data_IF_571424956071
#
_entry.id   IF_571424956071
#
_cell.length_a   1.000
_cell.length_b   1.000
_cell.length_c   1.000
_cell.angle_alpha   90.00
_cell.angle_beta   90.00
_cell.angle_gamma   90.00
#
_symmetry.space_group_name_H-M   'P 1'
#
loop_
_entity.id
_entity.type
_entity.pdbx_description
1 polymer ?
#
# COMPACT_ATOMS: atom_id res chain seq x y z
N UNK A 1 -17.63 -17.96 3.60
CA UNK A 1 -17.16 -17.67 2.09
C UNK A 1 -15.41 -17.17 2.56
N UNK A 2 -14.50 -17.71 1.39
CA UNK A 2 -13.09 -17.19 1.68
C UNK A 2 -13.27 -15.86 1.04
N UNK A 3 -12.48 -14.44 2.05
CA UNK A 3 -12.53 -13.23 1.49
C UNK A 3 -11.79 -12.70 0.24
N UNK A 4 -12.02 -11.81 -0.22
CA UNK A 4 -11.22 -12.04 -1.34
C UNK A 4 -10.64 -9.75 -1.10
N UNK A 5 -8.81 -10.56 -1.15
CA UNK A 5 -7.77 -9.19 -1.36
C UNK A 5 -6.96 -8.55 -2.27
N UNK A 6 -7.96 -7.82 -2.46
CA UNK A 6 -6.16 -6.82 -3.76
C UNK A 6 -5.32 -5.85 -3.20
N UNK A 7 -4.03 -6.59 -3.82
CA UNK A 7 -2.96 -5.33 -3.57
C UNK A 7 -2.25 -5.18 -4.23
N UNK A 8 -3.16 -3.51 -4.54
CA UNK A 8 -2.07 -2.53 -5.15
C UNK A 8 -0.23 -2.88 -5.71
N UNK A 9 0.62 -2.81 -6.62
CA UNK A 9 1.45 -3.41 -6.78
C UNK A 9 2.00 -4.09 -5.67
N UNK A 10 1.40 -5.50 -5.92
CA UNK A 10 1.44 -6.89 -5.07
C UNK A 10 2.14 -7.78 -5.62
N UNK A 11 3.41 -7.22 -6.71
CA UNK A 11 3.81 -8.53 -6.94
C UNK A 11 5.59 -8.23 -6.90
N UNK A 12 5.98 -7.34 -6.22
CA UNK A 12 7.31 -7.06 -5.56
C UNK A 12 7.64 -6.01 -4.54
N UNK A 13 8.55 -6.32 -3.43
CA UNK A 13 9.13 -5.73 -2.66
C UNK A 13 7.82 -5.92 -1.34
N UNK A 14 7.11 -4.80 -0.82
CA UNK A 14 6.36 -4.87 0.48
C UNK A 14 5.23 -5.49 -0.14
N UNK A 15 4.64 -4.90 -0.85
CA UNK A 15 3.51 -5.50 -1.71
C UNK A 15 3.37 -7.67 -1.73
N UNK A 16 4.75 -7.85 -2.62
CA UNK A 16 4.24 -9.33 -2.99
C UNK A 16 4.62 -9.50 -1.58
N UNK A 17 5.23 -9.31 -0.46
CA UNK A 17 5.11 -9.71 1.08
C UNK A 17 3.98 -10.00 1.49
N UNK A 18 3.00 -8.84 1.80
CA UNK A 18 1.86 -8.86 1.80
C UNK A 18 0.88 -9.95 0.98
N UNK A 19 0.69 -9.58 -0.04
CA UNK A 19 0.12 -11.03 -1.10
C UNK A 19 0.58 -12.04 -0.31
N UNK A 20 1.78 -12.85 -0.39
CA UNK A 20 2.21 -13.54 0.08
C UNK A 20 1.62 -14.17 1.68
N UNK A 21 1.74 -13.43 2.42
CA UNK A 21 1.28 -13.36 3.60
C UNK A 21 -0.27 -13.99 3.96
N UNK A 22 -0.98 -12.89 3.20
CA UNK A 22 -2.53 -12.87 3.01
C UNK A 22 -2.88 -14.37 2.23
N UNK A 23 -2.30 -14.74 1.58
CA UNK A 23 -2.78 -15.90 0.97
C UNK A 23 -2.43 -17.30 1.63
N UNK A 24 -0.62 -17.29 2.44
CA UNK A 24 -0.81 -18.25 3.36
C UNK A 24 -2.10 -18.18 4.80
N UNK A 25 -2.54 -16.69 5.11
CA UNK A 25 -3.82 -16.90 5.95
C UNK A 25 -5.10 -17.39 5.33
N UNK A 26 -5.02 -17.86 3.67
CA UNK A 26 -6.44 -18.26 3.29
C UNK A 26 -7.21 -17.30 3.18
N UNK A 27 -6.61 -16.44 2.52
CA UNK A 27 -7.52 -15.34 1.48
C UNK A 27 -7.19 -15.87 0.62
N UNK A 28 -7.98 -15.24 -0.50
CA UNK A 28 -7.97 -15.21 -1.61
C UNK A 28 -7.64 -13.77 -2.66
N UNK A 29 -6.37 -13.95 -2.84
CA UNK A 29 -5.79 -12.61 -2.83
C UNK A 29 -5.42 -12.71 -4.77
N UNK A 30 -5.43 -11.34 -5.12
CA UNK A 30 -5.67 -10.76 -6.47
C UNK A 30 -3.96 -9.85 -6.25
N UNK A 31 -2.91 -9.49 -7.26
CA UNK A 31 -1.85 -9.03 -6.76
C UNK A 31 -1.96 -7.95 -8.04
N UNK A 32 -2.04 -6.78 -7.76
CA UNK A 32 -1.86 -5.90 -9.19
C UNK A 32 -0.12 -5.82 -9.92
N UNK A 33 -0.05 -5.40 -10.91
CA UNK A 33 1.10 -4.85 -10.99
C UNK A 33 0.68 -4.23 -12.32
N UNK A 34 1.68 -3.11 -12.93
CA UNK A 34 0.87 -2.07 -14.11
C UNK A 34 1.96 -2.44 -15.24
N UNK A 35 3.57 -2.42 -15.30
CA UNK A 35 3.94 -2.58 -16.25
C UNK A 35 5.30 -3.33 -16.37
N UNK A 36 5.63 -4.14 -15.08
CA UNK A 36 6.62 -5.26 -15.29
C UNK A 36 5.89 -6.79 -15.25
N UNK A 37 5.51 -7.05 -16.50
CA UNK A 37 5.01 -8.18 -17.09
C UNK A 37 5.59 -9.37 -16.62
N UNK A 38 7.25 -9.58 -16.60
CA UNK A 38 7.80 -10.94 -16.65
C UNK A 38 8.50 -11.06 -14.60
N UNK A 39 7.92 -9.98 -14.06
CA UNK A 39 8.21 -9.99 -12.92
C UNK A 39 6.55 -10.61 -12.23
N UNK A 40 5.73 -9.95 -13.07
CA UNK A 40 4.07 -10.76 -12.42
C UNK A 40 4.36 -11.59 -12.73
N UNK A 41 4.74 -12.13 -13.89
CA UNK A 41 4.97 -13.72 -14.35
C UNK A 41 5.54 -15.00 -13.36
N UNK A 42 6.45 -13.89 -13.38
CA UNK A 42 7.27 -15.13 -12.23
C UNK A 42 6.60 -15.11 -10.54
N UNK A 43 6.14 -13.84 -10.32
CA UNK A 43 5.59 -14.25 -8.73
C UNK A 43 4.56 -14.68 -8.71
N UNK A 44 3.56 -15.11 -10.16
CA UNK A 44 2.32 -15.94 -10.39
C UNK A 44 3.03 -17.32 -10.29
N UNK A 45 3.93 -17.82 -11.22
CA UNK A 45 4.61 -18.64 -11.22
C UNK A 45 5.65 -19.74 -9.55
N UNK A 46 5.79 -18.87 -8.98
CA UNK A 46 6.42 -18.97 -7.49
C UNK A 46 5.61 -19.36 -6.74
N UNK A 47 4.42 -18.43 -6.95
CA UNK A 47 3.39 -18.35 -5.60
C UNK A 47 2.01 -18.90 -5.55
N UNK A 48 1.68 -19.34 -6.84
CA UNK A 48 0.40 -19.35 -7.74
C UNK A 48 -0.97 -18.10 -7.32
N UNK A 49 -0.50 -17.20 -6.76
CA UNK A 49 -1.54 -15.88 -6.64
C UNK A 49 -1.68 -14.84 -7.70
N UNK A 50 -2.86 -14.92 -8.27
CA UNK A 50 -3.61 -14.66 -9.27
C UNK A 50 -2.85 -13.17 -9.49
N UNK A 51 -2.17 -12.74 -11.01
CA UNK A 51 -2.00 -11.25 -10.83
C UNK A 51 -2.70 -10.86 -12.33
N UNK A 52 -3.21 -9.26 -11.92
CA UNK A 52 -3.75 -8.64 -12.90
C UNK A 52 -3.10 -7.28 -12.73
N UNK A 53 -3.21 -6.56 -14.69
CA UNK A 53 -2.54 -5.41 -14.88
C UNK A 53 -3.66 -4.27 -15.11
N UNK A 54 -3.04 -3.33 -14.25
CA UNK A 54 -3.91 -1.65 -14.38
C UNK A 54 -2.68 -1.12 -14.00
N UNK A 55 -3.68 0.49 -14.56
CA UNK A 55 -2.88 1.00 -14.32
C UNK A 55 -3.64 2.15 -12.93
N UNK A 56 -3.19 2.27 -11.53
CA UNK A 56 -3.65 2.58 -10.59
C UNK A 56 -4.27 4.25 -10.37
N UNK A 57 -4.09 4.84 -11.54
CA UNK A 57 -3.54 5.86 -11.45
C UNK A 57 -4.71 6.53 -12.14
N UNK A 58 -4.88 5.36 -12.89
CA UNK A 58 -6.23 5.90 -14.14
C UNK A 58 -7.39 5.30 -13.51
N UNK A 59 -8.72 6.31 -13.32
CA UNK A 59 -10.12 5.73 -12.31
C UNK A 59 -10.27 4.55 -13.54
N UNK A 60 -10.33 4.53 -14.54
CA UNK A 60 -11.67 3.57 -15.35
C UNK A 60 -10.77 2.83 -15.60
N UNK A 61 -9.31 2.66 -15.65
CA UNK A 61 -8.74 1.16 -15.75
C UNK A 61 -9.33 0.25 -14.00
N UNK A 62 -9.51 1.17 -12.80
CA UNK A 62 -9.45 0.58 -11.55
C UNK A 62 -10.93 0.15 -11.97
N UNK A 63 -11.83 0.76 -12.01
CA UNK A 63 -13.10 0.15 -11.95
C UNK A 63 -13.82 -0.98 -13.16
N UNK A 64 -12.88 -1.42 -14.30
CA UNK A 64 -13.41 -2.39 -14.96
C UNK A 64 -12.64 -3.51 -13.95
N UNK A 65 -11.29 -3.52 -13.51
CA UNK A 65 -10.19 -3.73 -13.21
C UNK A 65 -11.39 -4.75 -11.90
N UNK A 66 -11.22 -3.71 -10.96
CA UNK A 66 -12.32 -4.34 -9.55
C UNK A 66 -13.72 -4.81 -10.10
N UNK A 67 -14.10 -4.83 -11.34
CA UNK A 67 -15.30 -5.70 -12.10
C UNK A 67 -14.90 -6.77 -12.53
N UNK A 68 -14.06 -7.10 -13.10
CA UNK A 68 -13.41 -8.02 -13.56
C UNK A 68 -13.01 -9.39 -12.24
N UNK A 69 -12.79 -8.55 -11.33
CA UNK A 69 -11.57 -9.00 -10.03
C UNK A 69 -12.63 -10.03 -9.24
N UNK A 70 -14.13 -8.95 -9.81
CA UNK A 70 -15.47 -9.29 -8.33
C UNK A 70 -15.98 -10.43 -9.17
N UNK A 71 -16.04 -10.71 -10.48
CA UNK A 71 -16.75 -11.74 -11.46
C UNK A 71 -16.29 -13.31 -11.63
N UNK A 72 -15.28 -12.88 -11.37
CA UNK A 72 -14.14 -14.45 -11.47
C UNK A 72 -13.62 -14.52 -9.95
N UNK A 73 -13.37 -13.83 -8.96
CA UNK A 73 -12.87 -14.26 -7.31
C UNK A 73 -13.85 -13.88 -6.60
N UNK A 74 -14.82 -13.01 -7.04
CA UNK A 74 -15.82 -12.81 -6.04
C UNK A 74 -15.53 -10.69 -5.25
N UNK A 75 -16.35 -10.32 -5.12
CA UNK A 75 -16.14 -8.69 -4.32
C UNK A 75 -15.40 -8.73 -3.46
N UNK A 76 -14.53 -7.87 -3.71
CA UNK A 76 -13.47 -7.58 -3.09
C UNK A 76 -13.89 -7.10 -1.90
N UNK A 77 -13.24 -7.92 -0.75
CA UNK A 77 -13.58 -7.26 0.97
C UNK A 77 -12.45 -6.90 1.73
N UNK A 78 -11.00 -6.97 0.94
CA UNK A 78 -10.19 -6.12 1.52
C UNK A 78 -9.47 -5.51 0.52
N UNK A 79 -8.55 -4.49 0.68
CA UNK A 79 -7.90 -3.42 0.03
C UNK A 79 -6.78 -3.45 0.36
N UNK A 80 -5.40 -2.78 -0.14
CA UNK A 80 -4.44 -3.14 0.41
C UNK A 80 -3.59 -1.86 -0.47
N UNK A 81 -3.95 -0.80 -0.25
CA UNK A 81 -3.30 0.61 -1.37
C UNK A 81 -1.72 0.70 -1.24
N UNK A 82 -0.96 -0.28 -2.01
CA UNK A 82 0.84 -0.11 -1.79
C UNK A 82 1.48 -0.02 -3.10
N UNK A 83 0.72 0.63 -3.84
CA UNK A 83 1.49 0.87 -5.34
C UNK A 83 2.10 2.56 -4.90
N UNK A 84 2.92 2.34 -5.43
CA UNK A 84 3.45 3.67 -5.23
C UNK A 84 5.19 3.64 -6.02
N UNK A 85 5.44 5.09 -6.42
CA UNK A 85 6.46 5.27 -6.62
C UNK A 85 7.20 6.86 -6.34
N UNK A 86 8.75 6.75 -6.18
CA UNK A 86 9.13 7.85 -5.69
C UNK A 86 9.98 8.80 -7.11
N UNK A 87 9.85 10.02 -6.72
CA UNK A 87 11.18 10.93 -8.10
C UNK A 87 11.69 12.31 -7.42
N UNK A 88 12.80 11.46 -7.08
CA UNK A 88 13.26 12.21 -5.67
C UNK A 88 14.37 13.57 -6.43
N UNK A 89 13.55 14.81 -6.30
CA UNK A 89 14.42 16.31 -7.01
C UNK A 89 14.26 17.23 -6.13
N UNK A 90 15.19 17.79 -5.43
CA UNK A 90 15.06 18.97 -4.50
C UNK A 90 13.97 19.83 -5.51
N UNK A 91 12.87 20.81 -4.53
CA UNK A 91 11.82 21.43 -5.31
C UNK A 91 12.13 22.70 -6.50
N UNK A 92 13.05 22.88 -6.00
CA UNK A 92 13.37 24.20 -6.87
C UNK A 92 13.98 23.39 -8.60
N UNK A 93 13.93 22.65 -8.38
CA UNK A 93 14.44 22.03 -9.74
C UNK A 93 13.90 20.60 -10.37
N UNK A 94 12.36 20.53 -9.70
CA UNK A 94 11.79 18.98 -10.30
C UNK A 94 10.94 19.62 -10.76
N UNK A 95 10.95 19.13 -11.51
CA UNK A 95 9.36 19.21 -12.86
C UNK A 95 8.51 18.71 -12.74
N UNK A 96 7.56 19.70 -13.28
CA UNK A 96 6.18 19.33 -13.09
C UNK A 96 5.86 17.96 -13.06
N UNK A 97 5.84 17.32 -14.16
CA UNK A 97 6.11 15.90 -14.58
C UNK A 97 6.50 14.42 -12.98
N UNK A 98 7.40 15.04 -12.78
CA UNK A 98 7.73 14.68 -11.41
C UNK A 98 7.09 14.40 -9.96
N UNK A 99 6.23 16.12 -9.90
CA UNK A 99 5.05 16.41 -8.99
C UNK A 99 3.87 15.30 -9.54
N UNK A 100 3.35 15.61 -10.64
CA UNK A 100 2.32 15.06 -10.89
C UNK A 100 2.44 13.27 -10.84
N UNK A 101 3.65 12.72 -11.55
CA UNK A 101 3.35 11.34 -11.17
C UNK A 101 3.48 10.78 -10.05
N UNK A 102 3.99 11.55 -9.38
CA UNK A 102 4.03 10.99 -7.60
C UNK A 102 2.70 11.03 -7.36
N UNK A 103 2.05 12.30 -7.11
CA UNK A 103 0.52 12.71 -6.38
C UNK A 103 -0.18 11.43 -7.14
N UNK A 104 -0.35 11.68 -8.75
CA UNK A 104 -1.59 10.39 -9.34
C UNK A 104 -0.98 9.19 -8.81
N UNK A 105 0.25 8.56 -8.95
CA UNK A 105 0.60 7.27 -7.99
C UNK A 105 -0.02 6.83 -6.72
N UNK A 106 0.49 7.88 -5.97
CA UNK A 106 0.00 7.81 -4.49
C UNK A 106 -0.34 8.31 -3.64
N UNK A 107 -1.38 9.16 -4.10
CA UNK A 107 -2.32 9.49 -3.51
C UNK A 107 -3.71 9.44 -4.19
N UNK A 108 -3.98 9.89 -5.84
CA UNK A 108 -5.27 9.63 -6.66
C UNK A 108 -5.45 8.19 -6.71
N UNK A 109 -4.40 7.41 -6.69
CA UNK A 109 -4.64 6.00 -7.03
C UNK A 109 -5.24 5.83 -5.65
N UNK A 110 -4.82 6.06 -4.07
CA UNK A 110 -6.13 5.55 -3.17
C UNK A 110 -7.63 5.79 -3.35
N UNK A 111 -7.67 7.38 -3.93
CA UNK A 111 -9.12 7.93 -4.35
C UNK A 111 -9.83 6.36 -5.15
N UNK A 112 -8.99 6.44 -6.52
CA UNK A 112 -9.49 5.40 -7.22
C UNK A 112 -10.17 3.95 -6.92
N UNK A 113 -9.11 3.56 -6.06
CA UNK A 113 -9.37 2.30 -5.94
C UNK A 113 -10.39 1.96 -4.44
N UNK A 114 -10.38 3.30 -3.50
CA UNK A 114 -11.21 3.14 -2.46
C UNK A 114 -12.35 3.56 -3.38
N UNK A 115 -12.90 4.22 -3.87
CA UNK A 115 -14.10 4.87 -4.78
C UNK A 115 -14.64 3.75 -5.20
N UNK A 116 -13.87 2.94 -6.00
CA UNK A 116 -14.53 1.39 -6.62
C UNK A 116 -14.89 0.43 -6.16
N UNK A 117 -14.20 0.07 -4.85
CA UNK A 117 -14.68 -0.84 -3.76
C UNK A 117 -15.71 -0.48 -2.72
N UNK A 118 -15.55 0.59 -2.06
CA UNK A 118 -16.04 1.20 -1.25
C UNK A 118 -17.85 0.59 -1.13
N UNK A 119 -18.29 0.81 -2.48
CA UNK A 119 -19.82 1.16 -2.83
C UNK A 119 -20.46 -0.60 -2.45
N UNK A 120 -19.65 -1.52 -3.06
CA UNK A 120 -20.02 -2.88 -2.26
C UNK A 120 -19.55 -3.11 -1.38
N UNK A 121 -18.81 -2.77 -0.80
CA UNK A 121 -18.37 -3.30 0.78
C UNK A 121 -19.45 -2.24 1.75
N UNK A 122 -19.95 -1.59 1.43
CA UNK A 122 -21.01 -0.51 2.21
C UNK A 122 -22.36 -1.78 2.18
N UNK A 123 -22.55 -2.15 1.13
CA UNK A 123 -23.65 -3.14 1.10
C UNK A 123 -23.98 -4.00 1.64
N UNK A 124 -22.56 -4.58 1.58
CA UNK A 124 -22.38 -5.97 2.21
C UNK A 124 -22.17 -5.45 3.69
N UNK A 125 -21.97 -4.18 4.33
CA UNK A 125 -21.58 -4.14 4.92
C UNK A 125 -20.35 -4.90 6.29
N UNK A 126 -19.35 -4.66 5.15
CA UNK A 126 -18.15 -5.10 5.46
C UNK A 126 -17.04 -4.74 4.63
N UNK A 127 -15.85 -4.56 4.93
CA UNK A 127 -13.94 -3.94 3.99
C UNK A 127 -13.32 -3.64 5.20
N UNK A 128 -12.40 -3.77 4.39
CA UNK A 128 -10.85 -3.62 5.52
C UNK A 128 -9.91 -3.11 4.23
N UNK A 129 -9.30 -2.01 4.24
CA UNK A 129 -8.46 -1.00 3.78
C UNK A 129 -7.50 -0.64 4.69
N UNK A 130 -6.70 -1.04 4.04
CA UNK A 130 -5.11 -0.76 5.11
C UNK A 130 -4.46 0.23 3.43
N UNK A 131 -3.58 1.50 3.93
CA UNK A 131 -2.70 2.30 3.02
C UNK A 131 -1.52 2.27 3.30
N UNK A 132 -0.31 1.71 2.52
CA UNK A 132 0.79 2.07 2.63
C UNK A 132 1.79 3.48 2.33
N UNK A 133 1.26 3.65 3.81
CA UNK A 133 2.49 5.35 3.99
C UNK A 133 3.89 5.15 3.73
N UNK A 134 4.19 5.96 4.41
CA UNK A 134 5.51 6.03 4.52
C UNK A 134 5.61 7.07 5.79
N UNK A 135 7.15 6.80 6.60
CA UNK A 135 7.84 7.99 7.42
C UNK A 135 8.09 9.15 7.18
N UNK A 136 8.19 9.05 5.75
CA UNK A 136 8.52 10.30 4.71
C UNK A 136 7.51 11.37 4.49
N UNK A 137 5.97 10.62 5.19
CA UNK A 137 4.59 11.47 4.81
C UNK A 137 4.34 12.01 6.65
N UNK A 138 5.31 11.56 7.55
CA UNK A 138 5.27 12.35 8.75
C UNK A 138 6.24 13.05 8.96
N UNK A 139 7.25 12.46 9.08
CA UNK A 139 8.87 13.64 9.30
C UNK A 139 9.12 14.38 7.91
N UNK A 140 8.46 14.19 6.82
CA UNK A 140 9.30 14.49 5.54
C UNK A 140 10.77 13.84 5.15
N UNK A 141 11.53 14.43 4.24
CA UNK A 141 12.33 14.31 3.39
C UNK A 141 12.80 15.12 2.65
N UNK A 142 14.44 15.34 2.53
CA UNK A 142 14.89 16.44 1.40
C UNK A 142 15.03 15.52 0.06
N UNK A 143 14.42 16.61 -0.48
CA UNK A 143 14.65 15.80 -2.37
C UNK A 143 12.62 15.02 -2.54
N UNK A 144 11.97 15.13 -1.48
CA UNK A 144 11.19 14.26 -1.44
C UNK A 144 9.36 15.03 -1.26
N UNK A 145 9.56 16.30 -1.53
CA UNK A 145 8.09 17.06 -1.53
C UNK A 145 6.93 16.54 -2.11
N UNK A 146 7.27 16.19 -3.71
CA UNK A 146 6.26 15.32 -3.96
C UNK A 146 5.87 14.33 -3.13
N UNK A 147 6.64 13.31 -2.96
CA UNK A 147 6.49 11.95 -2.08
C UNK A 147 5.16 12.12 -0.99
N UNK A 148 6.71 13.35 -0.26
CA UNK A 148 6.01 13.61 0.97
C UNK A 148 4.94 13.66 1.17
N UNK A 149 3.96 14.63 0.04
CA UNK A 149 3.33 15.42 0.41
C UNK A 149 1.77 14.48 -0.01
N UNK A 150 2.10 13.50 -0.89
CA UNK A 150 1.01 12.86 -0.97
C UNK A 150 1.05 11.70 -0.14
N UNK A 151 1.88 11.13 0.81
CA UNK A 151 2.18 10.36 1.50
C UNK A 151 1.38 11.27 2.80
N UNK A 152 1.39 12.03 3.37
CA UNK A 152 1.14 12.86 4.42
C UNK A 152 -0.33 13.32 3.73
N UNK A 153 -0.87 13.34 2.96
CA UNK A 153 -2.19 13.45 2.13
C UNK A 153 -2.95 12.06 2.20
N UNK A 154 -2.55 10.86 2.40
CA UNK A 154 -3.23 9.83 2.44
C UNK A 154 -3.42 9.26 3.72
N UNK A 155 -3.00 10.06 4.50
CA UNK A 155 -2.87 9.83 6.08
C UNK A 155 -4.35 10.93 6.24
N UNK A 156 -4.60 11.58 5.77
CA UNK A 156 -5.59 12.71 5.82
C UNK A 156 -7.18 12.13 5.48
N UNK A 157 -6.44 11.35 4.06
CA UNK A 157 -7.29 10.94 3.24
C UNK A 157 -7.84 9.19 4.08
N UNK A 158 -7.72 8.68 4.98
CA UNK A 158 -7.54 7.65 5.53
C UNK A 158 -8.26 8.05 6.68
N UNK A 159 -8.14 8.79 7.79
CA UNK A 159 -8.78 9.39 8.78
C UNK A 159 -10.05 10.34 8.25
N UNK A 160 -10.75 10.58 7.19
CA UNK A 160 -11.57 10.86 6.79
C UNK A 160 -12.75 9.99 6.14
N UNK A 161 -11.88 8.84 5.70
CA UNK A 161 -12.45 7.76 4.90
C UNK A 161 -13.08 6.66 6.19
N UNK A 162 -12.28 6.83 6.76
CA UNK A 162 -12.78 5.96 8.48
C UNK A 162 -14.39 6.31 8.93
N UNK A 163 -14.14 7.98 9.26
CA UNK A 163 -15.09 7.91 9.76
C UNK A 163 -16.64 8.16 8.74
N UNK A 164 -16.29 8.27 7.44
CA UNK A 164 -17.53 8.06 6.88
C UNK A 164 -18.02 6.15 6.62
N UNK A 165 -16.75 5.81 6.67
CA UNK A 165 -16.71 4.06 6.88
C UNK A 165 -17.36 3.21 7.93
N UNK A 166 -17.09 3.58 8.78
CA UNK A 166 -17.05 3.04 10.20
C UNK A 166 -18.56 2.50 10.53
N UNK A 167 -19.77 3.20 10.81
CA UNK A 167 -21.33 2.91 10.40
C UNK A 167 -21.66 1.57 9.71
N UNK A 168 -20.41 1.60 8.45
CA UNK A 168 -21.20 0.32 7.60
C UNK A 168 -20.24 -0.77 7.71
N UNK A 169 -19.53 -1.04 9.28
CA UNK A 169 -18.52 -2.36 9.13
C UNK A 169 -17.23 -2.13 8.55
N UNK A 170 -16.61 -1.30 7.69
CA UNK A 170 -15.67 -0.91 7.05
C UNK A 170 -14.85 -0.11 8.16
N UNK A 171 -13.29 -0.68 7.94
CA UNK A 171 -12.37 -0.06 8.68
C UNK A 171 -11.66 0.48 7.53
N UNK A 172 -10.95 1.78 7.97
CA UNK A 172 -9.57 2.20 7.04
C UNK A 172 -8.30 2.66 8.10
N UNK A 173 -7.16 2.13 7.77
CA UNK A 173 -6.28 2.40 8.35
C UNK A 173 -4.89 2.69 7.46
N UNK A 174 -4.22 3.10 8.16
CA UNK A 174 -2.28 3.46 7.38
C UNK A 174 -1.52 2.86 8.31
N UNK A 175 -0.56 2.33 7.25
CA UNK A 175 1.11 1.66 7.91
C UNK A 175 1.59 2.49 7.37
N UNK A 176 2.53 3.61 8.02
CA UNK A 176 4.13 3.89 7.88
C UNK A 176 4.93 3.70 7.98
N UNK A 177 5.41 2.65 7.20
CA UNK A 177 6.85 1.95 7.24
C UNK A 177 8.14 2.86 7.26
N UNK A 178 9.00 2.72 8.10
CA UNK A 178 10.74 3.42 7.87
C UNK A 178 10.92 2.76 6.93
N UNK A 179 12.64 2.56 6.54
CA UNK A 179 13.46 1.90 5.56
C UNK A 179 13.15 0.64 5.50
N UNK A 180 12.54 -0.53 4.84
CA UNK A 180 12.16 -1.73 4.29
C UNK A 180 13.21 -1.93 3.73
N UNK A 181 14.13 -3.36 4.09
CA UNK A 181 14.54 -4.16 3.02
C UNK A 181 14.02 -4.65 2.13
N UNK A 182 14.02 -4.01 0.56
CA UNK A 182 13.37 -4.24 -0.44
C UNK A 182 14.86 -4.16 -1.93
N UNK A 183 14.24 -4.50 -3.00
CA UNK A 183 15.24 -4.23 -4.08
C UNK A 183 15.33 -2.70 -4.30
N UNK A 184 14.34 -1.90 -4.05
CA UNK A 184 14.63 -0.27 -4.00
C UNK A 184 15.80 0.24 -3.03
N UNK A 185 15.43 -0.37 -1.40
CA UNK A 185 16.40 -0.29 -0.63
C UNK A 185 17.90 -0.76 -0.89
N UNK A 186 18.28 -1.74 -1.65
CA UNK A 186 19.05 -2.76 -1.99
C UNK A 186 19.84 -2.03 -3.22
N UNK A 187 19.30 -1.71 -3.90
CA UNK A 187 19.98 -0.45 -5.19
C UNK A 187 20.55 0.79 -4.85
N UNK A 188 20.38 0.87 -3.40
CA UNK A 188 21.11 2.14 -2.41
C UNK A 188 22.59 1.73 -2.83
N UNK A 189 23.57 2.55 -2.91
CA UNK A 189 25.26 2.41 -3.00
C UNK A 189 25.25 1.92 -1.08
N UNK A 190 26.26 0.82 -0.74
CA UNK A 190 26.26 0.37 0.46
C UNK A 190 26.73 1.41 1.60
N UNK A 191 27.21 2.54 1.40
CA UNK A 191 27.56 3.29 2.11
C UNK A 191 26.72 4.68 2.31
N UNK A 192 25.65 4.46 1.67
CA UNK A 192 24.22 5.25 2.25
C UNK A 192 23.61 4.46 3.16
N UNK A 193 23.67 3.56 2.86
CA UNK A 193 22.80 2.22 3.85
C UNK A 193 23.31 2.71 4.94
N UNK A 194 24.50 2.43 4.48
CA UNK A 194 25.05 2.07 6.44
C UNK A 194 24.89 3.44 7.28
N UNK A 195 24.65 4.35 6.28
CA UNK A 195 24.24 6.04 7.41
C UNK A 195 22.77 6.24 7.65
N UNK A 196 22.03 5.35 6.68
CA UNK A 196 20.26 4.88 7.05
C UNK A 196 20.73 4.04 7.96
N UNK A 197 20.90 2.85 8.34
CA UNK A 197 20.95 1.68 9.33
C UNK A 197 21.22 2.80 10.35
N UNK A 198 22.30 3.33 10.17
CA UNK A 198 23.05 4.02 11.60
C UNK A 198 21.51 5.06 12.44
N UNK A 199 21.15 5.66 11.27
CA UNK A 199 20.06 6.34 11.95
C UNK A 199 18.53 5.57 12.28
N UNK A 200 18.80 4.17 12.50
CA UNK A 200 17.78 3.28 12.67
C UNK A 200 17.76 3.02 13.99
N UNK A 201 16.99 2.99 15.40
CA UNK A 201 17.30 2.86 16.40
C UNK A 201 17.27 1.37 16.63
N UNK A 202 16.09 0.83 16.61
CA UNK A 202 16.65 -0.51 16.00
C UNK A 202 17.85 -1.48 15.73
N UNK A 203 18.48 -0.56 14.73
CA UNK A 203 20.07 -0.98 14.35
C UNK A 203 19.61 -1.70 12.66
N UNK A 204 18.73 -2.08 12.12
CA UNK A 204 18.90 -3.13 11.10
C UNK A 204 17.67 -2.55 10.06
N UNK A 205 17.56 -2.88 8.90
CA UNK A 205 16.10 -1.89 8.14
C UNK A 205 14.86 -3.29 8.38
N UNK A 206 13.84 -2.91 8.17
CA UNK A 206 12.93 -3.42 8.33
C UNK A 206 12.36 -4.60 7.36
N UNK A 207 12.06 -5.64 7.75
CA UNK A 207 11.76 -6.98 6.89
C UNK A 207 10.52 -6.58 6.14
N UNK A 208 10.04 -6.62 4.94
CA UNK A 208 8.54 -6.91 4.48
C UNK A 208 7.86 -7.61 4.53
N UNK A 209 7.80 -8.89 5.49
CA UNK A 209 6.88 -9.67 5.98
C UNK A 209 6.68 -8.77 7.81
N UNK A 210 7.53 -7.74 8.07
CA UNK A 210 7.09 -7.26 10.07
C UNK A 210 5.83 -6.12 8.86
N UNK A 211 5.95 -5.56 7.84
CA UNK A 211 4.63 -5.17 7.11
C UNK A 211 3.30 -5.88 6.74
N UNK A 212 3.65 -6.83 6.20
CA UNK A 212 3.03 -7.73 6.51
C UNK A 212 1.75 -8.50 7.53
N UNK A 213 2.50 -8.35 8.56
CA UNK A 213 2.10 -9.20 9.59
C UNK A 213 1.18 -8.06 10.40
N UNK A 214 1.85 -6.32 10.34
CA UNK A 214 1.13 -5.20 10.38
C UNK A 214 -0.48 -5.22 9.62
N UNK A 215 -0.32 -5.96 8.25
CA UNK A 215 -1.49 -5.73 7.69
C UNK A 215 -2.31 -6.87 8.20
N UNK A 216 -1.96 -7.98 8.11
CA UNK A 216 -2.70 -9.13 9.11
C UNK A 216 -3.42 -8.60 9.91
N UNK A 217 -3.09 -7.88 11.08
CA UNK A 217 -3.19 -7.75 12.09
C UNK A 217 -4.83 -7.00 11.74
N UNK A 218 -4.25 -5.80 10.93
CA UNK A 218 -5.14 -4.42 10.44
C UNK A 218 -6.87 -5.46 10.03
N UNK A 219 -6.58 -6.27 9.20
CA UNK A 219 -7.38 -6.95 8.21
C UNK A 219 -8.41 -7.82 9.21
N UNK A 220 -8.01 -8.29 10.63
CA UNK A 220 -8.35 -9.27 10.59
C UNK A 220 -10.04 -8.71 11.85
N UNK A 221 -10.95 -9.93 11.61
CA UNK A 221 -12.03 -9.95 12.66
C UNK A 221 -11.48 -9.40 13.59
N UNK A 222 -10.96 -9.33 14.58
CA UNK A 222 -10.63 -8.78 16.04
C UNK A 222 -10.35 -7.32 16.40
N UNK A 223 -10.03 -7.04 14.69
CA UNK A 223 -9.10 -5.71 14.78
C UNK A 223 -10.29 -4.86 14.46
N UNK A 224 -11.73 -4.56 14.41
CA UNK A 224 -12.28 -4.18 14.04
C UNK A 224 -12.72 -2.65 14.73
N UNK A 225 -11.99 -2.75 15.86
CA UNK A 225 -11.85 -1.39 16.78
C UNK A 225 -11.28 -0.37 16.33
N UNK A 226 -10.17 -0.79 15.41
CA UNK A 226 -9.17 -0.33 14.86
C UNK A 226 -9.62 0.32 13.15
N UNK A 227 -9.49 1.76 13.43
CA UNK A 227 -9.76 2.53 12.17
C UNK A 227 -9.43 3.95 12.35
N UNK A 228 -9.56 4.48 11.47
CA UNK A 228 -8.08 5.86 11.02
C UNK A 228 -7.18 5.68 11.77
N UNK A 229 -6.46 4.59 12.55
CA UNK A 229 -5.24 4.81 12.85
C UNK A 229 -3.77 5.11 11.85
N UNK A 230 -3.01 4.80 12.28
CA UNK A 230 -2.00 5.25 11.52
C UNK A 230 -0.85 4.28 12.40
N UNK A 231 0.18 3.02 12.01
CA UNK A 231 1.02 2.39 12.69
C UNK A 231 1.92 2.83 11.75
N UNK A 232 2.68 3.35 12.92
CA UNK A 232 4.39 3.73 12.54
C UNK A 232 4.98 2.08 12.67
N UNK A 233 5.39 1.65 11.58
CA UNK A 233 6.25 0.47 11.50
C UNK A 233 7.62 0.75 10.85
N UNK A 234 8.57 1.34 11.92
CA UNK A 234 9.58 2.37 11.08
C UNK A 234 11.04 1.70 12.49
N UNK A 235 10.79 0.76 13.24
CA UNK A 235 12.17 0.77 14.16
C UNK A 235 12.52 1.83 15.04
N UNK A 236 11.48 2.84 15.17
CA UNK A 236 11.51 3.71 15.94
C UNK A 236 12.56 5.24 15.61
N UNK A 237 12.86 5.23 13.79
CA UNK A 237 12.94 6.47 13.36
C UNK A 237 12.25 7.79 13.46
N UNK A 238 10.79 7.45 13.70
CA UNK A 238 9.51 7.94 14.47
C UNK A 238 9.17 7.79 14.87
N UNK A 239 8.68 8.83 15.99
CA UNK A 239 7.81 8.44 17.27
C UNK A 239 6.75 9.49 16.79
N UNK A 240 5.32 9.14 17.36
CA UNK A 240 4.11 10.17 17.08
C UNK A 240 3.13 10.04 18.50
#
# INVERSE_FOLDING_TARGET
>A
MTRVAVITGGTRGIGAEVSKGLHKAGYKVVANYHRNVEGAERFHDETGIPVESWNVADYDACDESVLRIADKYGPVDILINNAGITRDVVLHRMPKEAWHDVIETNLTSCYNMCRTVIPGMRERGFGRIVNIGSINGQAGQVGQCNYAAAKAGMLGFTKALALESAPKGITVNAICPGYVDTEMVQAVPEKVREVIRSRIPVGRFGDPREIAHAVLFLIADDAMFCTGATLAINGGQYMS
#
